data_IF_188816790472
#
_entry.id   IF_188816790472
#
_cell.length_a   1.000
_cell.length_b   1.000
_cell.length_c   1.000
_cell.angle_alpha   90.00
_cell.angle_beta   90.00
_cell.angle_gamma   90.00
#
_symmetry.space_group_name_H-M   'P 1'
#
loop_
_entity.id
_entity.type
_entity.pdbx_description
1 polymer ?
#
# COMPACT_ATOMS: atom_id res chain seq x y z
N UNK A 1 -42.59 -31.63 -19.77
CA UNK A 1 -42.67 -30.42 -19.71
C UNK A 1 -41.48 -30.39 -18.04
N UNK A 2 -41.37 -31.44 -17.40
CA UNK A 2 -40.90 -31.21 -15.99
C UNK A 2 -38.70 -31.28 -16.88
N UNK A 3 -38.71 -31.85 -17.52
CA UNK A 3 -37.18 -32.34 -18.05
C UNK A 3 -36.77 -30.90 -18.84
N UNK A 4 -37.60 -29.91 -19.55
CA UNK A 4 -37.50 -28.91 -19.67
C UNK A 4 -37.15 -27.67 -18.27
N UNK A 5 -37.87 -27.52 -17.64
CA UNK A 5 -37.61 -26.49 -16.36
C UNK A 5 -36.33 -27.13 -15.71
N UNK A 6 -36.08 -28.24 -15.53
CA UNK A 6 -34.46 -28.65 -15.02
C UNK A 6 -33.36 -28.17 -15.90
N UNK A 7 -33.45 -28.64 -16.64
CA UNK A 7 -32.55 -28.07 -18.15
C UNK A 7 -32.23 -26.11 -17.66
N UNK A 8 -33.50 -25.31 -17.62
CA UNK A 8 -33.46 -24.07 -17.67
C UNK A 8 -32.69 -23.81 -16.16
N UNK A 9 -33.16 -24.35 -14.95
CA UNK A 9 -32.59 -24.42 -14.03
C UNK A 9 -30.88 -24.73 -13.87
N UNK A 10 -30.65 -25.61 -14.00
CA UNK A 10 -29.57 -25.99 -14.09
C UNK A 10 -28.18 -24.78 -15.26
N UNK A 11 -28.65 -24.29 -16.36
CA UNK A 11 -28.32 -23.09 -17.46
C UNK A 11 -28.36 -21.93 -16.23
N UNK A 12 -29.05 -21.79 -15.69
CA UNK A 12 -29.11 -20.44 -14.52
C UNK A 12 -28.06 -20.62 -13.48
N UNK A 13 -27.68 -21.68 -12.81
CA UNK A 13 -26.83 -21.92 -11.81
C UNK A 13 -25.46 -21.90 -12.26
N UNK A 14 -25.25 -22.61 -13.79
CA UNK A 14 -23.82 -22.19 -14.29
C UNK A 14 -23.23 -20.67 -14.99
N UNK A 15 -24.35 -19.54 -15.00
CA UNK A 15 -23.88 -18.44 -15.07
C UNK A 15 -23.70 -17.52 -13.62
N UNK A 16 -24.03 -18.12 -12.42
CA UNK A 16 -23.84 -17.51 -11.05
C UNK A 16 -22.27 -18.00 -10.82
N UNK A 17 -21.46 -18.44 -11.41
CA UNK A 17 -20.22 -19.27 -11.16
C UNK A 17 -19.07 -18.45 -12.08
N UNK A 18 -19.43 -17.26 -13.19
CA UNK A 18 -18.21 -16.49 -13.41
C UNK A 18 -18.04 -15.24 -12.37
N UNK A 19 -17.43 -16.10 -11.07
CA UNK A 19 -16.29 -15.16 -10.18
C UNK A 19 -15.36 -14.48 -11.20
N UNK A 20 -15.43 -13.04 -11.02
CA UNK A 20 -14.84 -11.97 -11.38
C UNK A 20 -13.49 -12.56 -11.19
N UNK A 21 -12.58 -12.95 -11.48
CA UNK A 21 -11.25 -13.25 -11.15
C UNK A 21 -10.51 -11.66 -10.75
N UNK A 22 -10.26 -11.23 -9.87
CA UNK A 22 -10.10 -9.75 -10.04
C UNK A 22 -8.72 -10.08 -10.41
N UNK A 23 -8.40 -8.77 -11.23
CA UNK A 23 -7.06 -8.35 -11.87
C UNK A 23 -5.69 -8.75 -10.80
N UNK A 24 -4.85 -8.45 -11.27
CA UNK A 24 -3.49 -8.65 -10.19
C UNK A 24 -2.68 -7.62 -10.85
N UNK A 25 -2.20 -6.89 -10.07
CA UNK A 25 -1.43 -6.04 -10.83
C UNK A 25 -0.31 -5.85 -9.21
N UNK A 26 0.98 -5.35 -9.99
CA UNK A 26 1.99 -5.75 -9.48
C UNK A 26 2.34 -4.62 -8.83
N UNK A 27 2.74 -4.38 -7.43
CA UNK A 27 3.24 -3.06 -6.27
C UNK A 27 4.19 -2.48 -7.39
N UNK A 28 5.15 -3.59 -7.66
CA UNK A 28 6.48 -2.80 -8.19
C UNK A 28 5.71 -1.59 -9.60
N UNK A 29 4.71 -2.04 -10.43
CA UNK A 29 4.61 -1.23 -11.27
C UNK A 29 3.92 -0.03 -10.88
N UNK A 30 3.06 -0.02 -9.61
CA UNK A 30 2.20 1.22 -9.28
C UNK A 30 3.45 2.17 -8.63
N UNK A 31 4.34 1.32 -8.09
CA UNK A 31 5.80 2.29 -7.69
C UNK A 31 6.15 3.23 -8.71
N UNK A 32 6.39 2.25 -10.02
CA UNK A 32 7.15 3.28 -11.06
C UNK A 32 6.64 4.11 -11.88
N UNK A 33 4.80 4.12 -11.68
CA UNK A 33 3.79 5.22 -11.99
C UNK A 33 3.79 6.31 -11.14
N UNK A 34 4.23 6.06 -10.08
CA UNK A 34 4.17 6.84 -8.66
C UNK A 34 5.68 7.89 -8.90
N UNK A 35 6.55 7.32 -9.40
CA UNK A 35 7.91 7.37 -9.35
C UNK A 35 7.95 8.74 -11.09
N UNK A 36 6.88 8.33 -11.91
CA UNK A 36 6.64 8.58 -13.46
C UNK A 36 6.05 9.83 -12.97
N UNK A 37 5.17 10.44 -11.49
CA UNK A 37 4.67 11.29 -11.48
C UNK A 37 2.99 11.30 -12.23
N UNK A 38 2.89 9.94 -12.36
CA UNK A 38 1.36 9.79 -12.86
C UNK A 38 0.26 9.50 -11.55
N UNK A 39 -0.67 9.98 -12.04
CA UNK A 39 -2.16 9.93 -11.04
C UNK A 39 -2.23 8.26 -10.71
N UNK A 40 -2.31 7.83 -9.25
CA UNK A 40 -2.75 6.12 -8.98
C UNK A 40 -4.38 5.95 -9.16
N UNK A 41 -4.68 5.37 -9.64
CA UNK A 41 -6.00 4.96 -9.76
C UNK A 41 -6.55 3.80 -10.19
N UNK A 42 -6.95 2.38 -9.07
CA UNK A 42 -7.02 1.66 -9.54
C UNK A 42 -8.24 1.06 -8.27
N UNK A 43 -9.45 0.31 -9.45
CA UNK A 43 -10.38 -0.19 -8.88
C UNK A 43 -11.10 -1.85 -9.17
N UNK A 44 -11.20 -2.64 -7.82
CA UNK A 44 -11.64 -3.98 -7.95
C UNK A 44 -10.50 -4.57 -8.55
N UNK A 45 -9.33 -4.13 -8.22
CA UNK A 45 -8.27 -5.05 -8.35
C UNK A 45 -7.46 -5.64 -7.45
N UNK A 46 -6.48 -7.19 -7.57
CA UNK A 46 -5.39 -7.64 -6.30
C UNK A 46 -4.08 -6.70 -6.62
N UNK A 47 -4.02 -6.02 -5.34
CA UNK A 47 -2.49 -5.53 -5.42
C UNK A 47 -1.53 -6.72 -4.63
N UNK A 48 -0.62 -6.89 -6.11
CA UNK A 48 0.61 -8.23 -5.30
C UNK A 48 2.00 -7.75 -5.10
N UNK A 49 2.86 -8.16 -4.14
CA UNK A 49 3.69 -7.28 -4.09
C UNK A 49 3.90 -6.60 -2.91
N UNK A 50 5.00 -6.21 -2.25
CA UNK A 50 5.17 -5.13 -0.99
C UNK A 50 4.81 -3.65 -1.76
N UNK A 51 4.57 -3.36 -1.62
CA UNK A 51 3.90 -1.99 -1.88
C UNK A 51 4.57 -0.67 -1.16
N UNK A 52 6.25 -0.34 -1.27
CA UNK A 52 6.67 0.31 -0.65
C UNK A 52 6.74 1.84 -0.89
N UNK A 53 5.76 3.09 -0.42
CA UNK A 53 5.51 4.30 -0.28
C UNK A 53 6.82 5.10 0.04
N UNK A 54 8.32 4.38 0.68
CA UNK A 54 8.96 5.10 1.19
C UNK A 54 10.34 5.07 0.24
N UNK A 55 10.02 4.50 -0.67
CA UNK A 55 11.32 3.64 -1.68
C UNK A 55 12.67 3.96 -0.76
N UNK A 56 12.65 2.99 0.41
CA UNK A 56 13.71 2.82 1.15
C UNK A 56 14.79 2.51 0.34
N UNK A 57 14.31 1.49 -0.46
CA UNK A 57 15.88 0.38 -1.30
C UNK A 57 16.69 1.91 -2.04
N UNK A 58 15.88 2.47 -2.26
CA UNK A 58 16.91 3.52 -3.26
C UNK A 58 17.37 4.47 -2.44
N UNK A 59 16.61 5.26 -1.22
CA UNK A 59 17.31 5.84 -0.90
C UNK A 59 18.10 5.35 0.49
N UNK A 60 18.87 4.24 0.75
CA UNK A 60 19.58 3.90 1.47
C UNK A 60 21.16 3.62 0.68
N UNK A 61 20.74 3.42 -0.75
CA UNK A 61 22.29 3.44 -1.46
C UNK A 61 22.98 4.64 -1.27
N UNK A 62 21.99 5.97 -1.28
CA UNK A 62 22.41 7.20 -1.83
C UNK A 62 23.14 7.85 -0.55
N UNK A 63 22.79 7.15 0.98
CA UNK A 63 23.05 7.52 2.17
C UNK A 63 24.33 7.22 2.81
N UNK A 64 25.02 8.23 3.34
CA UNK A 64 26.38 7.82 4.06
C UNK A 64 25.97 6.55 4.90
N UNK A 65 27.05 5.41 4.44
CA UNK A 65 27.21 4.34 5.71
C UNK A 65 27.47 4.71 7.69
N UNK A 66 26.40 4.67 8.54
CA UNK A 66 26.82 5.17 9.67
C UNK A 66 27.96 4.02 10.01
N UNK A 67 28.51 4.83 10.84
CA UNK A 67 29.49 3.86 11.66
C UNK A 67 28.47 3.90 13.12
N UNK A 68 28.34 2.30 13.14
CA UNK A 68 27.71 2.04 14.81
C UNK A 68 28.68 3.00 15.64
N UNK A 69 28.14 3.93 15.85
CA UNK A 69 28.10 4.57 17.50
C UNK A 69 28.35 3.93 18.65
N UNK A 70 28.73 3.66 19.75
CA UNK A 70 28.58 3.40 20.98
C UNK A 70 27.37 3.96 21.57
N UNK A 71 26.65 3.21 22.48
CA UNK A 71 25.30 3.57 22.99
C UNK A 71 25.18 4.66 23.70
N UNK A 72 26.71 5.18 24.15
CA UNK A 72 26.60 6.52 25.42
C UNK A 72 26.03 8.21 23.83
N UNK A 73 26.67 7.93 22.93
CA UNK A 73 26.03 8.91 22.00
C UNK A 73 24.79 8.78 21.30
N UNK A 74 23.78 9.14 22.11
CA UNK A 74 21.95 9.44 21.69
C UNK A 74 22.02 10.56 20.84
N UNK A 75 22.96 11.22 19.81
CA UNK A 75 22.62 12.29 19.40
C UNK A 75 21.27 12.31 18.78
N UNK A 76 20.56 13.21 18.61
CA UNK A 76 19.00 13.49 18.81
C UNK A 76 19.33 13.94 17.13
N UNK A 77 19.98 13.33 16.46
CA UNK A 77 19.97 13.71 14.88
C UNK A 77 18.91 13.21 14.06
N UNK A 78 17.71 13.97 13.52
CA UNK A 78 16.71 12.98 12.53
C UNK A 78 17.12 12.43 12.03
N UNK A 79 17.00 11.36 12.05
CA UNK A 79 17.64 10.06 10.69
C UNK A 79 16.58 9.57 10.07
N UNK A 80 15.37 10.60 10.01
CA UNK A 80 13.96 10.36 9.20
C UNK A 80 14.46 10.49 8.09
N UNK A 81 14.34 9.83 7.01
CA UNK A 81 14.50 9.92 5.50
C UNK A 81 12.86 10.27 5.11
N UNK A 82 12.53 11.39 4.43
CA UNK A 82 11.14 11.86 3.91
C UNK A 82 10.87 11.48 2.61
N UNK A 83 10.13 10.88 1.83
CA UNK A 83 9.48 10.68 0.32
C UNK A 83 8.42 11.68 0.54
N UNK A 84 8.45 12.71 -0.56
CA UNK A 84 7.55 12.59 -1.10
C UNK A 84 6.30 12.28 -2.42
N UNK A 85 5.20 12.07 -1.95
CA UNK A 85 4.51 11.51 -3.04
C UNK A 85 3.45 12.79 -3.30
N UNK A 86 4.19 13.24 -4.26
CA UNK A 86 3.21 14.39 -5.10
C UNK A 86 2.15 14.25 -5.85
N UNK A 87 1.84 13.00 -6.36
CA UNK A 87 0.64 12.51 -6.98
C UNK A 87 -0.86 11.86 -6.20
N UNK A 88 -1.78 12.06 -6.46
CA UNK A 88 -2.95 11.30 -5.94
C UNK A 88 -2.96 9.70 -6.20
N UNK A 89 -3.21 9.10 -4.99
CA UNK A 89 -2.87 7.73 -4.37
C UNK A 89 -4.63 7.38 -4.12
N UNK A 90 -5.05 6.84 -5.32
CA UNK A 90 -6.66 6.30 -5.18
C UNK A 90 -6.84 4.58 -5.21
N UNK A 91 -7.06 4.34 -4.11
CA UNK A 91 -7.58 2.56 -4.32
C UNK A 91 -9.35 2.49 -3.85
N UNK A 92 -9.51 1.51 -4.74
CA UNK A 92 -11.21 1.35 -4.61
C UNK A 92 -11.60 -0.25 -4.33
N UNK A 93 -12.02 -0.54 -3.41
CA UNK A 93 -12.58 -2.07 -3.55
C UNK A 93 -11.11 -3.13 -3.97
N UNK A 94 -10.14 -2.50 -3.19
CA UNK A 94 -9.12 -3.32 -3.94
C UNK A 94 -8.72 -4.10 -2.90
N UNK A 95 -7.64 -5.25 -2.93
CA UNK A 95 -6.83 -6.16 -1.96
C UNK A 95 -5.88 -6.28 -1.63
N UNK A 96 -4.79 -5.54 -0.74
CA UNK A 96 -3.54 -5.85 -0.79
C UNK A 96 -3.16 -7.02 -0.34
N UNK A 97 -2.21 -7.71 -0.90
CA UNK A 97 -2.04 -9.42 -0.64
C UNK A 97 -0.53 -8.94 0.61
N UNK A 98 0.19 -8.05 0.32
CA UNK A 98 1.50 -7.92 1.03
C UNK A 98 1.18 -6.83 1.61
N UNK A 99 2.16 -6.08 2.67
CA UNK A 99 2.76 -4.74 3.17
C UNK A 99 1.99 -3.83 2.30
N UNK A 100 1.74 -2.80 2.55
CA UNK A 100 1.42 -1.48 2.35
C UNK A 100 2.31 -0.73 3.71
N UNK A 101 3.64 -0.28 3.06
CA UNK A 101 4.94 0.76 3.64
C UNK A 101 4.70 2.36 3.26
N UNK A 102 4.35 3.09 4.25
CA UNK A 102 4.66 4.36 4.09
C UNK A 102 5.51 5.00 5.79
N UNK A 103 6.13 3.66 6.20
CA UNK A 103 6.96 3.67 7.53
C UNK A 103 7.62 2.67 7.63
N UNK A 104 8.84 3.04 7.53
CA UNK A 104 10.41 1.47 7.74
C UNK A 104 11.15 1.55 8.62
N UNK A 105 11.02 2.15 10.17
CA UNK A 105 12.10 1.53 10.77
C UNK A 105 13.36 0.49 10.71
N UNK A 106 14.45 1.01 9.68
CA UNK A 106 15.46 0.15 9.48
C UNK A 106 16.87 0.09 10.33
N UNK A 107 17.01 -1.19 10.82
CA UNK A 107 17.40 -1.08 12.32
C UNK A 107 19.25 -1.48 11.61
N UNK A 108 19.13 -1.61 10.56
CA UNK A 108 20.48 -2.04 10.03
C UNK A 108 21.78 -0.72 9.38
N UNK A 109 20.77 0.24 9.00
CA UNK A 109 21.04 1.40 8.85
C UNK A 109 20.95 2.71 9.63
N UNK A 110 20.27 2.23 10.94
CA UNK A 110 19.65 3.65 11.61
C UNK A 110 19.00 4.93 11.06
N UNK A 111 18.45 4.57 10.07
CA UNK A 111 17.39 5.70 9.70
C UNK A 111 15.94 4.68 9.46
N UNK A 112 15.16 6.21 9.60
CA UNK A 112 13.49 5.69 9.62
C UNK A 112 13.04 6.32 8.33
N UNK A 113 12.67 5.63 7.46
CA UNK A 113 11.96 6.10 6.31
C UNK A 113 10.63 5.94 6.25
N UNK A 114 9.70 7.45 5.68
CA UNK A 114 8.59 7.74 5.95
C UNK A 114 8.04 8.61 4.79
N UNK A 115 6.88 8.04 3.79
CA UNK A 115 6.33 8.79 3.18
C UNK A 115 5.28 10.14 3.50
N UNK A 116 5.55 10.83 3.03
CA UNK A 116 4.58 12.02 3.11
C UNK A 116 3.93 12.54 2.01
N UNK A 117 2.50 12.83 1.78
CA UNK A 117 1.42 12.99 0.41
C UNK A 117 1.09 14.13 0.80
N UNK A 118 1.39 14.94 -0.64
CA UNK A 118 1.23 16.13 -0.87
C UNK A 118 -0.37 16.44 -1.39
N UNK A 119 -1.12 15.23 -2.10
CA UNK A 119 -1.95 14.98 -2.57
C UNK A 119 -2.81 13.99 -1.87
N UNK A 120 -4.61 13.79 -2.55
CA UNK A 120 -5.17 13.16 -1.64
C UNK A 120 -4.86 11.48 -1.87
N UNK A 121 -5.40 10.80 -0.75
CA UNK A 121 -5.10 9.51 -1.06
C UNK A 121 -6.49 8.63 0.32
N UNK A 122 -6.75 7.82 -0.80
CA UNK A 122 -7.70 7.18 -0.90
C UNK A 122 -7.89 5.57 -1.02
N UNK A 123 -7.83 4.96 -0.19
CA UNK A 123 -7.94 3.63 0.81
C UNK A 123 -9.37 3.17 0.57
N UNK A 124 -10.73 2.94 -0.36
CA UNK A 124 -11.87 3.09 0.37
C UNK A 124 -12.30 1.90 0.03
N UNK A 125 -12.86 1.05 1.33
CA UNK A 125 -13.59 0.36 0.86
C UNK A 125 -12.46 -1.21 0.93
N UNK A 126 -11.05 -1.36 0.99
CA UNK A 126 -9.88 -1.84 0.44
C UNK A 126 -9.76 -2.90 1.73
N UNK A 127 -8.68 -3.68 0.99
CA UNK A 127 -8.64 -5.27 2.64
C UNK A 127 -6.77 -5.22 2.08
N UNK A 128 -6.80 -5.10 3.46
CA UNK A 128 -5.04 -5.33 3.82
C UNK A 128 -4.64 -6.76 4.58
N UNK A 129 -4.15 -7.37 3.75
CA UNK A 129 -4.17 -8.85 4.07
C UNK A 129 -2.56 -8.89 5.30
N UNK A 130 -2.06 -8.08 5.15
CA UNK A 130 -0.59 -7.97 5.44
C UNK A 130 -0.72 -6.46 6.54
N UNK A 131 0.47 -6.39 7.01
CA UNK A 131 0.88 -5.17 7.29
C UNK A 131 0.40 -3.30 6.85
N UNK A 132 -0.13 -2.21 7.46
CA UNK A 132 -0.50 -1.30 6.83
C UNK A 132 0.41 -0.39 7.46
N UNK A 133 1.29 0.20 7.63
CA UNK A 133 2.26 1.43 8.09
C UNK A 133 2.16 2.54 7.75
N UNK A 134 1.25 3.26 8.23
CA UNK A 134 1.47 4.99 7.91
C UNK A 134 1.89 5.60 9.08
N UNK A 135 2.74 5.41 9.75
CA UNK A 135 3.02 5.93 10.99
C UNK A 135 4.12 7.01 11.28
N UNK A 136 3.81 8.25 11.30
CA UNK A 136 4.53 9.19 10.82
C UNK A 136 4.58 9.87 9.79
N UNK A 137 3.31 9.04 8.62
CA UNK A 137 2.86 10.12 7.21
C UNK A 137 2.46 10.88 7.47
N UNK A 138 2.65 11.97 6.98
CA UNK A 138 1.78 13.71 6.69
C UNK A 138 1.06 13.32 5.58
N UNK A 139 -0.39 13.66 5.58
CA UNK A 139 -1.37 13.88 4.71
C UNK A 139 -1.89 15.12 4.99
N UNK A 140 -1.24 16.22 3.24
CA UNK A 140 -1.14 17.57 3.31
C UNK A 140 -2.98 17.36 2.79
N UNK A 141 -3.31 16.79 2.17
CA UNK A 141 -4.93 16.84 1.59
C UNK A 141 -5.71 15.72 2.29
N UNK A 142 -7.14 15.62 1.71
CA UNK A 142 -7.95 14.53 1.93
C UNK A 142 -7.52 13.09 1.99
N UNK A 143 -7.45 11.94 3.70
CA UNK A 143 -7.37 10.74 3.43
C UNK A 143 -8.59 9.95 3.81
N UNK A 144 -9.24 8.93 3.08
CA UNK A 144 -9.99 8.43 2.99
C UNK A 144 -9.57 6.82 3.16
N UNK A 145 -10.09 6.22 4.38
CA UNK A 145 -9.58 4.63 4.73
C UNK A 145 -11.51 3.84 5.06
N UNK A 146 -11.93 5.23 4.90
CA UNK A 146 -13.26 4.43 5.10
C UNK A 146 -13.81 3.22 4.28
N UNK A 147 -14.87 2.46 5.24
CA UNK A 147 -14.96 0.95 4.73
C UNK A 147 -14.10 -0.08 4.44
N UNK A 148 -12.40 0.01 4.83
CA UNK A 148 -11.61 -0.50 4.64
C UNK A 148 -10.71 -1.51 5.80
N UNK A 149 -10.42 -2.58 5.47
CA UNK A 149 -10.55 -3.99 7.17
C UNK A 149 -8.80 -4.30 6.59
N UNK A 150 -8.13 -4.06 7.75
CA UNK A 150 -6.91 -4.25 8.54
C UNK A 150 -6.88 -5.36 8.95
N UNK A 151 -6.59 -6.43 7.96
CA UNK A 151 -6.29 -8.28 8.92
C UNK A 151 -5.01 -8.69 9.71
N UNK A 152 -3.97 -7.43 9.77
CA UNK A 152 -2.76 -7.61 10.01
C UNK A 152 -2.43 -6.48 11.07
N UNK A 153 -0.90 -6.16 11.66
CA UNK A 153 -0.61 -5.05 12.17
C UNK A 153 -0.53 -3.56 11.49
N UNK A 154 -1.92 -2.35 11.81
CA UNK A 154 -1.43 -1.60 11.26
C UNK A 154 -1.43 -0.47 12.44
N UNK A 155 -0.65 1.01 11.51
CA UNK A 155 -0.59 1.72 12.60
C UNK A 155 -0.76 3.39 11.79
N UNK A 156 -0.80 4.03 12.24
CA UNK A 156 -1.52 5.70 11.85
C UNK A 156 -1.05 6.54 12.85
N UNK A 157 -0.28 5.67 13.91
CA UNK A 157 0.10 7.04 14.94
C UNK A 157 1.31 8.36 14.25
N UNK A 158 0.46 9.46 14.76
CA UNK A 158 1.46 10.86 14.44
C UNK A 158 2.77 11.17 15.66
#
# INVERSE_FOLDING_TARGET
MKSKIILIAFSLFLISTMGFAQKNIEASDIMQEIKAGNIISYQNVTIVGVLDLTFMDEAIEKLPKKKKTSWWNYSDSNNTIKKLIEVKVSFTNCTFKNDVLAYIPDEDSGYTFTANFEDEVIFKNCTFERKAMFKYSRFERNSDFSGSSFMNDSTFKY
#
